data_IF_349497354682
#
_entry.id   IF_349497354682
#
_cell.length_a   1.000
_cell.length_b   1.000
_cell.length_c   1.000
_cell.angle_alpha   90.00
_cell.angle_beta   90.00
_cell.angle_gamma   90.00
#
_symmetry.space_group_name_H-M   'P 1'
#
loop_
_entity.id
_entity.type
_entity.pdbx_description
1 polymer ?
#
# COMPACT_ATOMS: atom_id res chain seq x y z
N UNK A 1 -15.95 -19.72 0.91
CA UNK A 1 -15.98 -19.28 1.99
C UNK A 1 -14.94 -19.50 2.81
N UNK A 2 -13.50 -18.45 3.89
CA UNK A 2 -12.78 -19.64 4.41
C UNK A 2 -13.60 -21.07 5.80
N UNK A 3 -13.14 -21.43 6.06
CA UNK A 3 -13.64 -22.43 6.95
C UNK A 3 -13.83 -22.00 8.54
N UNK A 4 -13.60 -21.05 8.94
CA UNK A 4 -13.04 -20.75 10.68
C UNK A 4 -14.38 -20.09 10.58
N UNK A 5 -14.69 -20.49 12.14
CA UNK A 5 -16.25 -20.19 12.48
C UNK A 5 -15.71 -18.69 13.03
N UNK A 6 -16.55 -17.79 12.49
CA UNK A 6 -16.46 -16.25 12.93
C UNK A 6 -17.57 -16.39 14.13
N UNK A 7 -16.86 -16.43 15.09
CA UNK A 7 -17.94 -16.60 16.23
C UNK A 7 -18.49 -14.36 16.50
N UNK A 8 -19.18 -14.42 15.92
CA UNK A 8 -19.99 -12.98 15.86
C UNK A 8 -21.01 -13.51 17.28
N UNK A 9 -20.20 -12.51 18.40
CA UNK A 9 -21.01 -12.24 20.03
C UNK A 9 -20.62 -10.88 20.26
N UNK A 10 -21.44 -10.21 20.25
CA UNK A 10 -21.34 -8.41 20.87
C UNK A 10 -20.98 -8.82 22.09
N UNK A 11 -19.77 -8.23 22.61
CA UNK A 11 -19.09 -7.35 23.92
C UNK A 11 -19.22 -6.27 24.42
N UNK A 12 -19.67 -6.10 25.90
CA UNK A 12 -19.83 -4.73 26.06
C UNK A 12 -18.35 -4.49 26.48
N UNK A 13 -17.02 -5.04 26.74
CA UNK A 13 -16.12 -5.09 27.07
C UNK A 13 -15.38 -4.32 27.39
N UNK A 14 -15.41 -2.63 26.98
CA UNK A 14 -14.34 -1.93 26.49
C UNK A 14 -13.48 -2.36 25.49
N UNK A 15 -13.10 -2.80 24.65
CA UNK A 15 -12.40 -2.88 23.31
C UNK A 15 -12.23 -1.91 22.75
N UNK A 16 -11.01 -1.25 22.14
CA UNK A 16 -10.71 -0.62 21.27
C UNK A 16 -11.78 -0.68 20.04
N UNK A 17 -12.00 -0.14 19.52
CA UNK A 17 -13.33 -0.09 18.26
C UNK A 17 -12.75 -1.42 17.75
N UNK A 18 -13.37 -2.43 16.87
CA UNK A 18 -13.40 -3.33 15.37
C UNK A 18 -12.65 -2.10 14.55
N UNK A 19 -11.41 -2.33 14.19
CA UNK A 19 -10.88 -2.25 12.79
C UNK A 19 -11.40 -2.88 12.06
N UNK A 20 -12.14 -2.40 11.26
CA UNK A 20 -13.21 -3.52 9.77
C UNK A 20 -13.51 -4.62 9.76
N UNK A 21 -14.20 -4.37 10.76
CA UNK A 21 -15.62 -5.48 11.08
C UNK A 21 -14.77 -7.20 11.22
N UNK A 22 -13.88 -7.39 11.45
CA UNK A 22 -13.23 -8.65 11.45
C UNK A 22 -12.56 -8.57 12.98
N UNK A 23 -12.29 -9.95 14.03
CA UNK A 23 -12.00 -9.53 14.80
C UNK A 23 -10.82 -9.75 15.92
N UNK A 24 -10.08 -9.42 16.44
CA UNK A 24 -8.84 -9.58 16.39
C UNK A 24 -8.33 -10.79 16.75
N UNK A 25 -8.00 -11.52 15.92
CA UNK A 25 -7.52 -13.08 15.85
C UNK A 25 -6.78 -13.23 17.47
N UNK A 26 -6.46 -14.69 17.26
CA UNK A 26 -5.79 -15.40 18.62
C UNK A 26 -4.61 -15.59 18.09
N UNK A 27 -3.41 -16.19 18.66
CA UNK A 27 -2.25 -16.57 17.84
C UNK A 27 -2.68 -17.52 16.53
N UNK A 28 -3.30 -18.94 17.24
CA UNK A 28 -4.07 -19.23 16.27
C UNK A 28 -3.98 -19.54 14.83
N UNK A 29 -5.15 -18.12 15.04
CA UNK A 29 -6.07 -18.16 13.57
C UNK A 29 -5.00 -17.13 12.79
N UNK A 30 -4.08 -16.40 13.31
CA UNK A 30 -3.06 -15.46 12.95
C UNK A 30 -1.68 -16.68 12.15
N UNK A 31 -1.19 -17.65 12.56
CA UNK A 31 -0.51 -18.49 12.23
C UNK A 31 -1.43 -19.15 11.05
N UNK A 32 -2.65 -19.90 11.28
CA UNK A 32 -3.04 -20.53 9.98
C UNK A 32 -2.95 -20.02 9.16
N UNK A 33 -3.45 -18.61 8.92
CA UNK A 33 -4.03 -17.43 7.92
C UNK A 33 -2.47 -17.72 7.56
N UNK A 34 -1.01 -16.99 7.94
CA UNK A 34 0.35 -16.85 8.02
C UNK A 34 1.28 -17.93 7.08
N UNK A 35 1.02 -19.23 7.46
CA UNK A 35 1.28 -20.28 6.76
C UNK A 35 0.64 -20.82 5.56
N UNK A 36 -0.54 -20.34 4.95
CA UNK A 36 -1.18 -20.91 3.78
C UNK A 36 0.01 -20.33 2.40
N UNK A 37 0.03 -20.39 1.43
CA UNK A 37 0.98 -20.30 0.32
C UNK A 37 0.53 -19.10 -0.40
N UNK A 38 -1.19 -19.05 -0.76
CA UNK A 38 -1.71 -17.75 -0.84
C UNK A 38 -1.84 -16.66 0.69
N UNK A 39 -1.44 -15.50 -0.98
CA UNK A 39 -1.89 -14.22 0.25
C UNK A 39 -3.28 -13.45 -0.47
N UNK A 40 -3.90 -13.99 -0.83
CA UNK A 40 -5.45 -12.60 -1.10
C UNK A 40 -5.05 -11.45 -0.02
N UNK A 41 -5.87 -10.27 -0.95
CA UNK A 41 -5.94 -8.91 -0.36
C UNK A 41 -6.52 -9.32 1.20
N UNK A 42 -7.81 -10.09 1.32
CA UNK A 42 -8.21 -10.08 2.40
C UNK A 42 -7.45 -10.99 3.48
N UNK A 43 -6.51 -11.64 3.43
CA UNK A 43 -5.91 -12.15 4.59
C UNK A 43 -4.51 -11.04 4.40
N UNK A 44 -4.16 -10.27 3.77
CA UNK A 44 -3.32 -8.91 4.05
C UNK A 44 -3.71 -8.28 5.10
N UNK A 45 -5.58 -8.03 4.25
CA UNK A 45 -5.88 -6.86 5.41
C UNK A 45 -6.17 -7.50 7.06
N UNK A 46 -6.47 -8.80 7.09
CA UNK A 46 -6.69 -9.43 8.26
C UNK A 46 -5.07 -9.05 8.98
N UNK A 47 -4.04 -9.79 8.23
CA UNK A 47 -2.93 -9.74 8.67
C UNK A 47 -2.49 -8.44 9.06
N UNK A 48 -2.23 -7.41 8.54
CA UNK A 48 -1.74 -5.66 8.26
C UNK A 48 -2.80 -5.08 9.64
N UNK A 49 -4.15 -5.44 9.39
CA UNK A 49 -5.05 -4.77 9.82
C UNK A 49 -5.37 -3.48 9.19
N UNK A 50 -5.67 -3.83 8.13
CA UNK A 50 -5.33 -2.58 6.75
C UNK A 50 -7.32 -3.39 6.08
N UNK A 51 -7.78 -2.04 5.56
CA UNK A 51 -8.87 -1.66 4.85
C UNK A 51 -8.83 -2.34 3.56
N UNK A 52 -9.48 -2.52 2.79
CA UNK A 52 -9.27 -2.88 1.43
C UNK A 52 -8.39 -1.67 0.36
N UNK A 53 -8.62 -0.59 0.74
CA UNK A 53 -8.07 0.77 0.21
C UNK A 53 -6.47 0.74 0.35
N UNK A 54 -6.40 0.67 1.49
CA UNK A 54 -4.81 0.40 2.61
C UNK A 54 -4.51 -0.59 1.56
N UNK A 55 -4.88 -1.33 1.52
CA UNK A 55 -3.96 -2.63 1.21
C UNK A 55 -4.01 -2.69 -0.22
N UNK A 56 -4.64 -1.74 -1.19
CA UNK A 56 -4.22 -1.43 -2.06
C UNK A 56 -3.37 -0.30 -2.67
N UNK A 57 -3.41 0.62 -1.87
CA UNK A 57 -2.24 1.61 -1.47
C UNK A 57 -1.04 1.03 -1.65
N UNK A 58 -0.88 -0.06 -0.07
CA UNK A 58 0.24 -0.69 -0.18
C UNK A 58 0.85 -1.18 -1.24
N UNK A 59 -0.10 -1.87 -1.76
CA UNK A 59 0.43 -2.77 -3.33
C UNK A 59 0.97 -1.49 -4.23
N UNK A 60 0.12 -0.57 -4.13
CA UNK A 60 0.31 0.74 -5.22
C UNK A 60 2.10 1.22 -4.61
N UNK A 61 1.98 1.26 -3.71
CA UNK A 61 3.69 1.62 -3.30
C UNK A 61 4.31 0.47 -3.14
N UNK A 62 4.23 -0.66 -3.17
CA UNK A 62 5.39 -1.46 -3.61
C UNK A 62 5.89 -1.91 -5.12
N UNK A 63 4.59 -1.31 -6.03
CA UNK A 63 5.12 -1.54 -7.42
C UNK A 63 5.15 -0.38 -7.70
N UNK A 64 5.79 0.95 -7.21
CA UNK A 64 6.32 1.80 -7.57
C UNK A 64 7.82 1.54 -7.42
N UNK A 65 8.10 1.24 -5.91
CA UNK A 65 9.25 0.84 -5.71
C UNK A 65 9.62 -0.24 -6.98
N UNK A 66 9.46 -1.20 -7.22
CA UNK A 66 9.48 -2.48 -7.83
C UNK A 66 9.78 -1.81 -9.55
N UNK A 67 9.25 -0.60 -9.48
CA UNK A 67 9.26 0.20 -11.45
C UNK A 67 11.30 0.71 -11.41
N UNK A 68 11.22 1.38 -10.06
CA UNK A 68 12.47 2.31 -10.45
C UNK A 68 13.69 2.19 -9.64
N UNK A 69 13.79 0.91 -8.65
CA UNK A 69 14.70 0.22 -8.07
C UNK A 69 15.05 -0.83 -8.58
N UNK A 70 16.21 -0.55 -9.63
CA UNK A 70 17.35 -1.51 -10.21
C UNK A 70 18.40 -2.00 -9.26
N UNK A 71 19.34 -2.81 -9.45
CA UNK A 71 20.24 -3.90 -8.70
C UNK A 71 21.55 -3.82 -9.11
N UNK A 72 21.29 -4.59 -10.11
CA UNK A 72 21.80 -4.82 -10.82
C UNK A 72 21.91 -4.74 -12.58
N UNK A 73 22.76 -5.12 -13.43
CA UNK A 73 22.86 -5.32 -14.80
C UNK A 73 22.36 -6.80 -14.96
N UNK A 74 21.56 -6.95 -16.02
CA UNK A 74 20.83 -8.55 -16.12
C UNK A 74 22.20 -9.02 -17.03
N UNK A 75 22.44 -10.40 -16.12
CA UNK A 75 23.68 -11.20 -17.08
C UNK A 75 22.95 -12.21 -18.12
N UNK A 76 21.85 -12.25 -18.31
CA UNK A 76 20.96 -12.70 -18.75
C UNK A 76 19.61 -12.11 -19.15
N UNK A 77 19.11 -13.36 -20.75
CA UNK A 77 17.70 -11.79 -21.22
C UNK A 77 16.44 -12.49 -20.08
N UNK A 78 15.64 -12.54 -19.87
CA UNK A 78 14.58 -12.23 -18.93
C UNK A 78 12.90 -12.12 -19.47
N UNK A 79 12.56 -13.49 -19.62
CA UNK A 79 11.43 -14.03 -20.45
C UNK A 79 10.03 -13.64 -19.39
N UNK A 80 8.96 -13.21 -19.77
CA UNK A 80 7.48 -13.60 -19.57
C UNK A 80 7.41 -14.92 -18.89
N UNK A 81 7.45 -15.58 -17.39
CA UNK A 81 7.11 -16.75 -17.14
C UNK A 81 5.98 -17.04 -18.17
N UNK A 82 5.63 -18.89 -18.75
CA UNK A 82 5.05 -18.96 -19.22
C UNK A 82 3.80 -19.33 -18.48
N UNK A 83 2.84 -19.15 -18.71
CA UNK A 83 1.16 -20.24 -18.45
C UNK A 83 0.92 -20.61 -19.36
N UNK A 84 1.76 -21.96 -19.24
CA UNK A 84 1.61 -22.96 -20.64
C UNK A 84 2.54 -23.78 -21.57
N UNK A 85 2.15 -24.74 -22.26
CA UNK A 85 2.76 -24.70 -23.22
C UNK A 85 3.48 -23.67 -24.61
N UNK A 86 3.84 -22.35 -24.50
CA UNK A 86 3.87 -21.65 -25.40
C UNK A 86 5.11 -22.27 -26.28
N UNK A 87 5.11 -21.94 -27.79
CA UNK A 87 6.39 -22.23 -28.60
C UNK A 87 7.34 -21.11 -27.99
N UNK A 88 8.68 -21.33 -28.19
CA UNK A 88 9.62 -20.50 -27.30
C UNK A 88 9.78 -18.95 -27.93
N UNK A 89 9.49 -19.25 -29.12
CA UNK A 89 10.08 -17.96 -29.91
C UNK A 89 8.45 -16.87 -29.41
N UNK A 90 7.21 -17.32 -28.89
CA UNK A 90 6.32 -16.04 -28.31
C UNK A 90 6.73 -15.59 -27.08
N UNK A 91 7.68 -15.79 -26.16
CA UNK A 91 7.66 -15.34 -24.97
C UNK A 91 7.75 -13.74 -24.94
N UNK A 92 7.40 -13.12 -23.89
CA UNK A 92 7.64 -11.36 -24.25
C UNK A 92 8.88 -11.25 -23.44
N UNK A 93 9.66 -10.55 -24.20
CA UNK A 93 11.19 -10.52 -23.88
C UNK A 93 10.68 -9.51 -22.46
N UNK A 94 11.37 -9.02 -21.15
CA UNK A 94 10.77 -8.88 -20.03
C UNK A 94 12.36 -7.79 -19.51
N UNK A 95 13.24 -7.94 -19.82
CA UNK A 95 14.82 -7.58 -19.69
C UNK A 95 15.70 -8.10 -20.65
N UNK A 96 16.70 -7.44 -20.68
CA UNK A 96 16.97 -7.65 -22.38
C UNK A 96 18.93 -7.63 -20.91
N UNK A 97 20.01 -8.78 -21.71
CA UNK A 97 21.13 -8.80 -21.30
C UNK A 97 21.59 -7.55 -21.26
N UNK A 98 22.41 -6.82 -20.69
CA UNK A 98 22.80 -5.97 -20.18
C UNK A 98 22.45 -4.35 -19.50
N UNK A 99 21.08 -4.74 -19.92
CA UNK A 99 20.07 -3.87 -19.14
C UNK A 99 19.90 -3.79 -17.63
N UNK A 100 19.85 -2.74 -16.52
CA UNK A 100 19.36 -2.64 -15.59
C UNK A 100 18.07 -3.48 -15.29
N UNK A 101 18.29 -4.28 -14.57
CA UNK A 101 17.61 -5.47 -14.19
C UNK A 101 16.26 -4.66 -13.03
N UNK A 102 14.89 -4.08 -13.19
CA UNK A 102 14.27 -3.88 -12.41
C UNK A 102 13.60 -4.76 -11.01
N UNK A 103 13.50 -4.51 -9.84
CA UNK A 103 12.80 -5.29 -8.87
C UNK A 103 11.79 -6.36 -9.04
N UNK A 104 11.21 -6.29 -10.02
CA UNK A 104 9.99 -6.74 -10.48
C UNK A 104 9.91 -7.64 -11.75
N UNK A 105 11.54 -7.57 -12.88
CA UNK A 105 11.53 -8.62 -13.76
C UNK A 105 11.95 -9.85 -12.98
N UNK A 106 12.86 -10.13 -11.51
CA UNK A 106 13.22 -11.38 -10.91
C UNK A 106 11.97 -12.31 -10.67
N UNK A 107 12.24 -13.65 -10.97
CA UNK A 107 11.34 -14.53 -10.05
C UNK A 107 11.52 -14.85 -8.51
N UNK A 108 10.94 -14.85 -8.17
CA UNK A 108 10.73 -15.45 -6.53
C UNK A 108 11.99 -16.38 -5.73
N UNK A 109 12.73 -15.85 -5.92
CA UNK A 109 14.40 -16.86 -4.75
C UNK A 109 14.98 -16.62 -3.59
N UNK A 110 15.40 -16.81 -2.80
CA UNK A 110 16.79 -16.31 -1.92
C UNK A 110 17.02 -15.34 -2.66
N UNK A 111 17.81 -15.44 -3.59
CA UNK A 111 18.81 -14.16 -4.30
C UNK A 111 18.05 -13.12 -4.36
N UNK A 112 16.80 -13.77 -5.09
CA UNK A 112 15.95 -12.17 -5.36
C UNK A 112 15.16 -11.48 -4.50
N UNK A 113 14.89 -12.45 -3.18
CA UNK A 113 14.37 -11.56 -1.87
C UNK A 113 15.79 -10.72 -1.21
N UNK A 114 16.88 -10.74 -1.32
CA UNK A 114 17.78 -10.36 -1.16
C UNK A 114 17.97 -9.01 -2.12
N UNK A 115 17.78 -9.01 -3.17
CA UNK A 115 18.15 -7.78 -4.09
C UNK A 115 16.45 -6.98 -3.77
N UNK A 116 15.20 -7.40 -3.59
CA UNK A 116 14.21 -6.87 -3.49
C UNK A 116 14.72 -6.07 -1.48
N UNK A 117 15.39 -6.45 -1.36
CA UNK A 117 15.11 -6.03 0.45
C UNK A 117 15.36 -4.46 0.20
N UNK A 118 15.77 -3.65 -0.82
CA UNK A 118 15.97 -2.12 -0.70
C UNK A 118 14.84 -1.68 -1.11
N UNK A 119 13.61 -3.09 -1.58
CA UNK A 119 12.42 -2.44 -1.76
C UNK A 119 11.13 -2.11 -0.32
N UNK A 120 12.05 -3.62 0.23
CA UNK A 120 11.38 -3.78 1.90
C UNK A 120 11.55 -2.63 2.32
N UNK A 121 12.98 -1.90 2.24
CA UNK A 121 13.25 -0.78 3.32
C UNK A 121 12.35 0.23 2.86
N UNK A 122 12.57 0.59 1.63
CA UNK A 122 11.72 1.68 1.19
C UNK A 122 10.36 1.73 1.94
N UNK A 123 9.49 0.48 1.22
CA UNK A 123 8.40 0.76 1.98
C UNK A 123 7.83 0.70 3.02
N UNK A 124 8.74 -0.16 4.36
CA UNK A 124 8.83 0.06 5.41
C UNK A 124 9.05 2.08 5.85
N UNK A 125 9.55 2.61 5.30
CA UNK A 125 9.90 3.75 5.52
C UNK A 125 8.72 4.46 5.28
N UNK A 126 8.20 4.62 4.37
CA UNK A 126 7.11 4.72 3.99
C UNK A 126 5.15 4.35 4.72
N UNK A 127 5.68 3.50 5.53
CA UNK A 127 4.64 2.69 6.41
C UNK A 127 4.82 2.59 7.58
N UNK A 128 5.86 3.26 8.13
CA UNK A 128 6.58 2.77 9.70
C UNK A 128 5.34 2.46 10.45
N UNK A 129 3.90 2.95 10.33
CA UNK A 129 2.99 2.32 11.21
C UNK A 129 2.96 0.96 11.25
N UNK A 130 3.43 0.18 9.86
CA UNK A 130 2.86 -1.38 9.60
C UNK A 130 4.16 -2.00 9.51
N UNK A 131 5.49 -1.35 9.63
CA UNK A 131 6.73 -1.87 9.58
C UNK A 131 7.90 -1.49 10.30
N UNK A 132 7.59 -0.42 11.37
CA UNK A 132 8.63 -0.21 12.40
C UNK A 132 9.09 -1.27 13.17
N UNK A 133 10.04 -1.87 13.02
CA UNK A 133 10.78 -2.63 14.15
C UNK A 133 10.81 -1.98 15.74
N UNK A 134 10.44 -3.00 16.60
CA UNK A 134 10.61 -2.23 17.97
C UNK A 134 11.74 -1.86 18.49
N UNK A 135 12.01 -0.66 19.07
CA UNK A 135 12.60 -0.23 19.52
C UNK A 135 13.37 -0.26 20.77
N UNK A 136 12.60 -1.54 21.71
CA UNK A 136 12.79 -2.35 22.84
C UNK A 136 12.81 -3.70 22.83
N UNK A 137 13.37 -4.42 23.86
CA UNK A 137 12.77 -5.18 24.37
C UNK A 137 11.33 -5.71 25.01
N UNK A 138 11.44 -4.51 25.49
CA UNK A 138 10.08 -4.36 26.31
C UNK A 138 8.61 -4.72 25.04
N UNK A 139 8.89 -3.28 24.37
CA UNK A 139 7.99 -3.31 23.16
C UNK A 139 7.62 -4.60 22.59
N UNK A 140 9.00 -5.14 22.11
CA UNK A 140 9.33 -6.44 21.63
C UNK A 140 8.27 -7.69 22.19
N UNK A 141 8.49 -7.49 23.45
CA UNK A 141 7.51 -8.18 24.46
C UNK A 141 6.05 -7.87 24.64
N UNK A 142 5.85 -6.97 24.41
CA UNK A 142 4.41 -6.38 24.22
C UNK A 142 3.94 -6.76 23.00
N UNK A 143 4.27 -6.98 21.90
CA UNK A 143 3.78 -7.67 20.64
C UNK A 143 3.55 -8.64 20.68
N UNK A 144 4.20 -9.65 21.44
CA UNK A 144 4.00 -11.23 21.44
C UNK A 144 3.02 -11.49 22.88
N UNK A 145 2.83 -10.12 23.30
CA UNK A 145 1.74 -10.60 24.49
C UNK A 145 0.42 -10.56 24.49
N UNK A 146 -0.56 -11.44 24.74
CA UNK A 146 -2.13 -11.05 24.23
C UNK A 146 -2.79 -10.03 25.33
N UNK A 147 -4.25 -9.63 24.91
CA UNK A 147 -5.02 -9.14 26.02
C UNK A 147 -5.52 -10.08 26.75
N UNK A 148 -6.81 -9.62 28.06
CA UNK A 148 -7.32 -10.47 28.52
C UNK A 148 -8.13 -11.42 28.04
N UNK A 149 -8.59 -11.08 27.10
CA UNK A 149 -9.41 -11.88 26.00
C UNK A 149 -8.27 -13.06 24.87
N UNK A 150 -7.04 -13.16 24.89
CA UNK A 150 -6.17 -13.93 23.85
C UNK A 150 -6.10 -13.67 22.79
N UNK A 151 -6.87 -12.39 22.58
CA UNK A 151 -6.67 -11.54 21.11
C UNK A 151 -5.56 -10.28 21.30
N UNK A 152 -4.53 -10.29 20.18
CA UNK A 152 -3.17 -9.71 19.97
C UNK A 152 -3.91 -8.16 19.36
N UNK A 153 -3.19 -7.02 19.89
CA UNK A 153 -3.51 -5.49 19.47
C UNK A 153 -2.80 -5.53 17.71
N UNK A 154 -1.85 -6.20 17.98
CA UNK A 154 -0.60 -5.79 16.69
C UNK A 154 0.13 -7.20 16.56
N UNK A 155 0.16 -7.76 15.14
CA UNK A 155 1.20 -8.53 14.45
C UNK A 155 2.44 -8.24 14.85
N UNK A 156 3.18 -9.14 15.39
CA UNK A 156 4.43 -8.72 15.75
C UNK A 156 5.71 -8.64 14.21
N UNK A 157 6.30 -8.09 14.73
CA UNK A 157 7.18 -7.35 13.76
C UNK A 157 8.09 -8.38 12.52
N UNK A 158 8.54 -9.35 13.18
CA UNK A 158 8.63 -10.33 12.67
C UNK A 158 7.81 -11.04 11.38
N UNK A 159 6.50 -11.19 11.62
CA UNK A 159 5.44 -11.59 10.87
C UNK A 159 5.51 -10.48 9.97
N UNK A 160 5.30 -9.31 9.95
CA UNK A 160 5.24 -8.16 9.52
C UNK A 160 5.91 -7.74 8.21
N UNK A 161 7.24 -8.11 8.85
CA UNK A 161 8.35 -8.50 7.79
C UNK A 161 8.21 -9.10 6.69
N UNK A 162 7.64 -10.18 6.96
CA UNK A 162 8.00 -11.59 6.24
C UNK A 162 6.51 -11.22 5.23
N UNK A 163 5.46 -10.75 5.71
CA UNK A 163 4.05 -10.36 4.92
C UNK A 163 4.77 -9.51 3.75
N UNK A 164 5.27 -7.93 4.16
CA UNK A 164 5.82 -7.55 3.16
C UNK A 164 6.75 -8.23 2.00
N UNK A 165 7.69 -8.70 2.28
CA UNK A 165 9.34 -9.38 1.50
C UNK A 165 7.82 -10.55 0.33
N UNK A 166 6.63 -11.22 0.91
CA UNK A 166 5.89 -11.79 0.47
C UNK A 166 4.70 -11.44 -1.04
N UNK A 167 4.59 -9.95 -0.10
CA UNK A 167 3.56 -8.99 -1.19
C UNK A 167 4.39 -8.47 -2.19
N UNK A 168 5.70 -7.98 -1.92
CA UNK A 168 6.76 -7.60 -3.23
C UNK A 168 6.88 -8.66 -3.76
N UNK A 169 7.14 -10.00 -3.56
CA UNK A 169 7.19 -10.94 -4.79
C UNK A 169 6.12 -11.30 -5.27
N UNK A 170 4.42 -11.15 -4.90
CA UNK A 170 3.32 -11.30 -5.26
C UNK A 170 3.09 -9.63 -6.32
N UNK A 171 3.07 -8.61 -5.92
CA UNK A 171 3.33 -7.43 -6.57
C UNK A 171 4.09 -7.84 -8.18
N UNK A 172 5.39 -8.37 -8.06
CA UNK A 172 6.45 -8.56 -9.06
C UNK A 172 5.33 -9.70 -9.87
N UNK A 173 5.17 -10.40 -10.07
CA UNK A 173 4.21 -11.98 -10.30
C UNK A 173 3.49 -11.03 -11.09
N UNK A 174 2.54 -10.21 -10.28
CA UNK A 174 1.49 -9.67 -10.63
C UNK A 174 1.88 -8.56 -11.56
N UNK A 175 2.91 -8.04 -12.08
CA UNK A 175 3.68 -7.01 -12.81
C UNK A 175 3.77 -7.98 -13.83
N UNK A 176 4.56 -8.54 -14.07
CA UNK A 176 4.79 -9.93 -14.96
C UNK A 176 3.21 -10.33 -15.55
N UNK A 177 2.15 -10.50 -15.28
CA UNK A 177 1.07 -11.06 -16.09
C UNK A 177 0.52 -9.96 -16.53
N UNK A 178 0.14 -8.70 -15.69
CA UNK A 178 -1.00 -7.69 -16.35
C UNK A 178 0.48 -6.57 -16.88
N UNK A 179 0.33 -6.18 -18.05
CA UNK A 179 1.13 -5.21 -18.12
C UNK A 179 0.61 -3.71 -17.90
N UNK A 180 -0.34 -3.96 -17.68
CA UNK A 180 -1.12 -2.08 -16.91
C UNK A 180 -0.37 -1.37 -15.48
N UNK A 181 -0.03 -3.04 -15.08
CA UNK A 181 0.63 -2.61 -13.52
C UNK A 181 2.11 -2.08 -13.58
N UNK A 182 2.67 -2.49 -15.17
CA UNK A 182 4.01 -1.86 -15.11
C UNK A 182 3.98 -0.22 -15.28
N UNK A 183 2.76 0.01 -15.84
CA UNK A 183 3.04 1.63 -16.06
C UNK A 183 2.59 2.62 -14.44
N UNK A 184 3.15 3.75 -13.87
CA UNK A 184 2.79 4.09 -12.50
C UNK A 184 1.24 5.25 -12.71
N UNK A 185 0.75 5.27 -14.49
CA UNK A 185 -0.60 5.89 -14.08
C UNK A 185 -1.64 5.48 -13.80
N UNK A 186 -1.71 3.81 -13.66
CA UNK A 186 -2.48 2.73 -13.44
C UNK A 186 -2.64 2.65 -11.47
N UNK A 187 -1.77 3.13 -11.25
CA UNK A 187 -1.86 2.87 -9.28
C UNK A 187 -2.90 3.77 -9.27
N UNK A 188 -3.57 3.49 -8.10
CA UNK A 188 -4.36 4.28 -7.76
C UNK A 188 -3.79 5.74 -6.64
N UNK A 189 -4.79 6.69 -7.02
CA UNK A 189 -4.30 7.81 -6.58
C UNK A 189 -3.71 7.90 -5.20
N UNK A 190 -2.88 8.10 -4.21
CA UNK A 190 -2.37 7.74 -2.72
C UNK A 190 -3.40 8.45 -2.09
N UNK A 191 -4.17 7.86 -0.94
CA UNK A 191 -5.34 8.50 0.15
C UNK A 191 -4.77 8.97 0.43
N UNK A 192 -4.88 10.65 0.60
CA UNK A 192 -4.92 11.36 1.47
C UNK A 192 -5.36 11.15 2.79
N UNK A 193 -4.88 10.17 3.46
CA UNK A 193 -4.79 10.20 5.46
C UNK A 193 -5.11 11.70 5.85
N UNK A 194 -6.61 11.64 5.85
CA UNK A 194 -6.86 12.75 6.62
C UNK A 194 -6.50 12.18 7.87
N UNK A 195 -5.57 13.03 8.82
CA UNK A 195 -5.32 13.03 9.96
C UNK A 195 -5.99 12.12 10.93
N UNK A 196 -6.32 11.45 11.62
CA UNK A 196 -7.53 10.80 12.55
C UNK A 196 -7.32 12.16 14.25
N UNK A 197 -6.91 12.70 14.02
CA UNK A 197 -6.98 14.53 14.57
C UNK A 197 -8.20 15.35 14.06
N UNK A 198 -8.46 15.05 12.87
CA UNK A 198 -9.69 16.01 11.94
C UNK A 198 -10.90 15.54 12.74
N UNK A 199 -10.98 14.97 13.85
CA UNK A 199 -12.82 14.65 14.22
C UNK A 199 -13.26 15.68 15.40
N UNK A 200 -12.70 16.77 15.87
CA UNK A 200 -13.77 17.81 16.59
C UNK A 200 -14.40 18.73 15.68
N UNK A 201 -15.38 18.60 16.04
CA UNK A 201 -16.81 19.43 16.09
C UNK A 201 -17.61 19.56 14.86
N UNK A 202 -19.18 18.80 15.14
CA UNK A 202 -19.63 19.07 13.75
C UNK A 202 -19.85 20.67 13.28
N UNK A 203 -20.18 21.14 12.48
CA UNK A 203 -20.14 22.28 11.63
C UNK A 203 -21.90 22.33 12.13
N UNK A 204 -22.31 22.96 13.13
CA UNK A 204 -23.84 23.69 13.11
C UNK A 204 -24.35 24.32 11.59
N UNK A 205 -25.17 23.87 10.86
CA UNK A 205 -25.70 24.92 9.68
C UNK A 205 -26.84 24.82 10.31
N UNK A 206 -27.69 25.96 10.14
CA UNK A 206 -28.72 26.17 9.45
C UNK A 206 -28.61 27.56 7.96
N UNK A 207 -29.28 26.05 6.49
CA UNK A 207 -29.38 26.79 5.39
C UNK A 207 -29.94 27.94 5.23
N UNK A 208 -29.31 28.88 4.32
CA UNK A 208 -30.69 29.71 3.61
C UNK A 208 -29.55 30.13 2.25
N UNK A 209 -30.81 29.33 1.37
CA UNK A 209 -30.91 29.72 -0.21
C UNK A 209 -30.96 31.45 -0.32
N UNK A 210 -29.93 31.13 -1.68
CA UNK A 210 -30.94 32.07 -2.52
C UNK A 210 -29.70 32.15 -3.84
N UNK A 211 -30.14 31.89 -5.05
CA UNK A 211 -29.17 32.08 -6.36
C UNK A 211 -29.56 33.85 -6.91
N UNK A 212 -28.50 34.03 -7.43
CA UNK A 212 -28.61 34.80 -8.67
C UNK A 212 -27.41 35.43 -9.46
N UNK A 213 -27.56 34.96 -10.66
CA UNK A 213 -26.35 34.87 -12.06
C UNK A 213 -26.17 36.81 -11.97
N UNK A 214 -25.12 36.76 -12.92
CA UNK A 214 -24.94 37.83 -13.94
C UNK A 214 -25.11 39.59 -13.43
N UNK A 215 -23.71 40.24 -13.99
CA UNK A 215 -23.41 41.65 -14.40
C UNK A 215 -24.29 42.24 -15.41
N UNK A 216 -24.15 43.69 -15.15
CA UNK A 216 -23.54 44.68 -15.37
C UNK A 216 -24.16 46.26 -15.26
N UNK A 217 -23.04 47.13 -14.29
CA UNK A 217 -23.24 48.66 -14.85
C UNK A 217 -21.82 49.38 -14.73
N UNK A 218 -21.98 50.36 -16.04
CA UNK A 218 -20.45 50.87 -15.77
C UNK A 218 -20.37 51.97 -15.49
N UNK A 219 -18.90 53.33 -15.72
CA UNK A 219 -18.71 54.58 -15.53
C UNK A 219 -18.88 55.11 -14.71
N UNK A 220 -17.31 55.48 -14.25
CA UNK A 220 -17.70 56.78 -14.33
C UNK A 220 -15.58 56.96 -13.95
N UNK A 221 -15.53 58.61 -15.08
CA UNK A 221 -14.40 58.74 -15.33
C UNK A 221 -13.48 59.28 -14.75
N UNK A 222 -12.31 59.41 -14.87
CA UNK A 222 -11.12 60.44 -14.86
C UNK A 222 -9.46 59.70 -14.90
N UNK A 223 -8.75 59.72 -15.98
CA UNK A 223 -7.88 60.09 -16.91
C UNK A 223 -7.07 61.16 -15.39
N UNK A 224 -5.77 61.02 -15.55
CA UNK A 224 -4.45 61.39 -15.86
C UNK A 224 -3.46 60.71 -15.81
N UNK A 225 -2.39 61.08 -16.84
CA UNK A 225 -1.17 60.84 -17.26
C UNK A 225 -0.25 59.92 -16.39
N UNK A 226 1.10 58.78 -16.65
CA UNK A 226 1.76 59.52 -18.18
C UNK A 226 2.19 58.65 -18.34
N UNK A 227 2.67 57.61 -19.73
CA UNK A 227 3.77 57.59 -20.35
C UNK A 227 5.21 56.61 -19.96
N UNK A 228 5.10 55.01 -20.77
CA UNK A 228 5.84 54.52 -20.93
C UNK A 228 7.03 55.30 -21.74
N UNK A 229 8.05 55.33 -21.62
CA UNK A 229 9.63 55.62 -22.73
C UNK A 229 10.11 54.97 -22.13
N UNK A 230 11.50 54.07 -23.68
CA UNK A 230 12.40 53.37 -22.94
C UNK A 230 13.97 53.93 -23.58
N UNK A 231 15.22 52.99 -23.00
CA UNK A 231 16.30 53.52 -23.26
C UNK A 231 17.36 54.53 -22.56
N UNK A 232 18.21 53.99 -21.90
CA UNK A 232 19.85 54.02 -21.98
C UNK A 232 20.24 52.63 -22.04
#
# INVERSE_FOLDING_TARGET
MPPFKILTANHNDGEKPKRFGYKAPTFDAWLEIFIQDEMPDNFVGILLNLDSDEVQELKSCIRHHLRFRAVADSSYDVYNPATGPLPLGSRELLCRRGTPQLGWHLSPSKTTTLVRSVVALAVSLDFPHLFKESASLEESRREWTPNSFNCYSVVPYQFRRDILARLIDICAEDMKKDKNLRAGATDPKPYTKKSASSRENPPNTPKNKRARTELPLGDMSSSLKREHASLE
#
